data_IF_512050799039
#
_entry.id   IF_512050799039
#
_cell.length_a   1.000
_cell.length_b   1.000
_cell.length_c   1.000
_cell.angle_alpha   90.00
_cell.angle_beta   90.00
_cell.angle_gamma   90.00
#
_symmetry.space_group_name_H-M   'P 1'
#
loop_
_entity.id
_entity.type
_entity.pdbx_description
1 polymer ?
#
# COMPACT_ATOMS: atom_id res chain seq x y z
N UNK A 1 1.74 1.08 27.86
CA UNK A 1 2.43 0.52 26.77
C UNK A 1 3.33 2.27 26.00
N UNK A 2 3.97 1.88 25.65
CA UNK A 2 4.60 3.29 25.35
C UNK A 2 4.48 3.79 24.23
N UNK A 3 3.96 4.83 23.90
CA UNK A 3 3.80 4.91 22.66
C UNK A 3 5.08 5.23 21.44
N UNK A 4 6.41 5.29 22.10
CA UNK A 4 7.32 5.22 21.12
C UNK A 4 7.33 3.98 20.39
N UNK A 5 6.96 2.46 21.02
CA UNK A 5 6.72 1.59 20.98
C UNK A 5 5.57 0.97 19.79
N UNK A 6 4.79 1.76 20.13
CA UNK A 6 3.69 1.46 19.00
C UNK A 6 3.88 2.23 17.37
N UNK A 7 4.31 3.28 17.31
CA UNK A 7 4.84 3.86 16.40
C UNK A 7 5.78 3.19 15.55
N UNK A 8 7.57 2.81 16.06
CA UNK A 8 8.11 1.97 15.53
C UNK A 8 7.83 0.63 15.55
N UNK A 9 6.66 -0.20 15.81
CA UNK A 9 5.95 -1.32 15.19
C UNK A 9 5.45 -1.11 14.00
N UNK A 10 4.70 0.21 13.77
CA UNK A 10 3.90 0.24 12.84
C UNK A 10 4.30 0.69 10.99
N UNK A 11 5.57 1.91 11.96
CA UNK A 11 7.28 1.60 10.55
C UNK A 11 7.70 0.45 10.14
N UNK A 12 8.34 -0.55 11.28
CA UNK A 12 8.98 -1.77 10.60
C UNK A 12 7.98 -2.78 10.14
N UNK A 13 6.54 -2.87 10.21
CA UNK A 13 5.28 -3.72 9.42
C UNK A 13 4.77 -3.20 8.35
N UNK A 14 5.18 -1.44 7.72
CA UNK A 14 4.84 -1.25 6.98
C UNK A 14 6.29 -0.99 6.01
N UNK A 15 7.51 -0.90 6.69
CA UNK A 15 8.95 -1.43 5.52
C UNK A 15 8.80 -1.96 4.92
N UNK A 16 8.45 -3.32 5.78
CA UNK A 16 8.91 -4.53 6.13
C UNK A 16 7.22 -5.27 4.61
N UNK A 17 6.21 -4.89 4.89
CA UNK A 17 5.19 -5.52 4.46
C UNK A 17 5.30 -5.03 2.22
N UNK A 18 5.86 -3.74 2.12
CA UNK A 18 6.45 -3.19 1.34
C UNK A 18 7.82 -3.88 0.68
N UNK A 19 8.25 -4.42 1.38
CA UNK A 19 9.82 -5.07 0.75
C UNK A 19 9.31 -6.27 0.08
N UNK A 20 8.41 -7.16 1.20
CA UNK A 20 8.17 -8.09 0.71
C UNK A 20 7.49 -8.44 -0.40
N UNK A 21 6.18 -7.37 -0.60
CA UNK A 21 5.50 -7.40 -1.88
C UNK A 21 6.39 -7.37 -3.11
N UNK A 22 7.50 -6.56 -3.01
CA UNK A 22 8.32 -5.99 -3.92
C UNK A 22 9.36 -7.17 -4.39
N UNK A 23 9.84 -8.04 -3.66
CA UNK A 23 10.83 -9.07 -3.36
C UNK A 23 9.93 -10.20 -4.28
N UNK A 24 8.47 -10.88 -3.24
CA UNK A 24 7.65 -11.53 -3.75
C UNK A 24 7.30 -11.56 -5.04
N UNK A 25 6.75 -10.27 -5.87
CA UNK A 25 6.22 -10.22 -6.66
C UNK A 25 8.04 -10.41 -7.95
N UNK A 26 8.50 -9.93 -7.72
CA UNK A 26 10.01 -10.06 -8.26
C UNK A 26 10.23 -12.03 -8.73
N UNK A 27 10.25 -12.09 -7.36
CA UNK A 27 10.33 -13.75 -6.87
C UNK A 27 9.49 -14.62 -7.86
N UNK A 28 8.09 -14.29 -7.66
CA UNK A 28 6.42 -14.92 -7.95
C UNK A 28 5.92 -14.34 -8.58
N UNK A 29 5.88 -14.10 -9.63
CA UNK A 29 5.00 -12.47 -10.51
C UNK A 29 3.78 -13.74 -10.86
N UNK A 30 3.93 -14.78 -11.06
CA UNK A 30 2.85 -15.56 -11.33
C UNK A 30 1.45 -15.74 -10.65
N UNK A 31 1.71 -15.09 -9.30
CA UNK A 31 0.88 -15.02 -8.14
C UNK A 31 0.47 -13.65 -7.71
N UNK A 32 0.39 -12.79 -8.78
CA UNK A 32 -0.31 -11.53 -8.95
C UNK A 32 -1.71 -10.91 -7.79
N UNK A 33 -2.02 -11.84 -7.98
CA UNK A 33 -3.41 -12.04 -7.08
C UNK A 33 -3.25 -11.90 -5.47
N UNK A 34 -2.63 -12.63 -5.28
CA UNK A 34 -2.28 -12.66 -3.82
C UNK A 34 -0.91 -11.54 -3.31
N UNK A 35 -0.31 -10.86 -4.50
CA UNK A 35 0.64 -10.24 -4.51
C UNK A 35 -0.45 -8.89 -4.09
N UNK A 36 -0.87 -8.37 -5.40
CA UNK A 36 -2.03 -7.84 -4.89
C UNK A 36 -3.20 -7.37 -3.55
N UNK A 37 -3.19 -8.47 -2.91
CA UNK A 37 -4.19 -8.93 -1.50
C UNK A 37 -2.89 -8.12 -0.78
N UNK A 38 -1.52 -8.33 -0.74
CA UNK A 38 -0.88 -7.90 0.08
C UNK A 38 -0.56 -6.15 0.13
N UNK A 39 -0.48 -6.02 -1.00
CA UNK A 39 -0.72 -4.58 -1.86
C UNK A 39 -1.89 -3.63 -1.02
N UNK A 40 -2.92 -4.59 -1.15
CA UNK A 40 -4.16 -3.74 -0.52
C UNK A 40 -3.71 -3.46 1.14
N UNK A 41 -2.71 -4.42 1.73
CA UNK A 41 -2.89 -4.68 3.46
C UNK A 41 -1.73 -3.30 3.25
N UNK A 42 -0.55 -3.15 2.73
CA UNK A 42 0.20 -2.22 2.87
C UNK A 42 -0.20 -0.88 2.72
N UNK A 43 -1.12 -0.68 1.37
CA UNK A 43 -2.09 0.62 1.42
C UNK A 43 -2.92 1.12 2.69
N UNK A 44 -3.06 -0.04 4.16
CA UNK A 44 -4.33 0.37 5.03
C UNK A 44 -2.80 0.47 6.06
N UNK A 45 -1.80 -0.40 6.30
CA UNK A 45 -0.53 -0.54 7.21
C UNK A 45 -0.02 1.32 6.88
N UNK A 46 0.14 1.85 6.10
CA UNK A 46 0.44 3.01 5.21
C UNK A 46 -0.52 4.37 6.47
N UNK A 47 -1.73 4.05 6.00
CA UNK A 47 -2.46 4.97 7.24
C UNK A 47 -2.43 4.83 8.46
N UNK A 48 -2.13 3.47 8.80
CA UNK A 48 -2.26 3.38 10.18
C UNK A 48 -0.75 4.16 10.94
N UNK A 49 0.31 3.98 9.93
CA UNK A 49 1.55 4.34 9.79
C UNK A 49 1.16 5.98 10.02
N UNK A 50 0.67 6.72 9.08
CA UNK A 50 0.07 8.10 8.94
C UNK A 50 -0.68 7.98 10.20
N UNK A 51 -1.32 7.54 10.84
CA UNK A 51 -1.73 8.02 12.33
C UNK A 51 -0.82 8.05 13.00
N UNK A 52 0.16 6.84 13.52
CA UNK A 52 1.29 7.29 14.24
C UNK A 52 2.42 8.35 14.09
N UNK A 53 2.72 8.29 13.22
CA UNK A 53 4.24 9.45 12.66
C UNK A 53 3.54 10.72 11.35
N UNK A 54 2.19 11.00 11.63
CA UNK A 54 1.40 12.28 10.88
C UNK A 54 2.71 12.17 9.08
N UNK A 55 3.10 13.47 9.18
CA UNK A 55 3.57 13.80 8.01
C UNK A 55 5.41 12.76 7.76
N UNK A 56 5.52 12.17 8.71
CA UNK A 56 6.37 11.42 8.55
C UNK A 56 6.62 10.30 8.21
N UNK A 57 5.29 9.43 7.92
CA UNK A 57 5.12 8.72 6.73
C UNK A 57 6.25 8.60 5.26
N UNK A 58 6.03 10.12 5.52
CA UNK A 58 6.50 10.10 3.48
C UNK A 58 7.81 9.62 3.88
N UNK A 59 8.98 10.12 5.13
CA UNK A 59 9.95 9.77 4.92
C UNK A 59 10.54 8.24 4.94
N UNK A 60 9.40 7.44 5.86
CA UNK A 60 9.01 5.85 5.58
C UNK A 60 8.90 5.38 4.15
N UNK A 61 8.10 6.19 3.80
CA UNK A 61 7.73 5.56 2.24
C UNK A 61 9.41 5.55 1.56
N UNK A 62 9.94 6.63 1.67
CA UNK A 62 11.01 6.76 0.79
C UNK A 62 11.96 5.54 0.99
N UNK A 63 12.12 5.71 2.27
CA UNK A 63 13.24 4.35 2.84
C UNK A 63 13.09 3.22 2.05
N UNK A 64 11.49 2.92 2.81
CA UNK A 64 10.46 1.47 1.93
C UNK A 64 11.22 1.34 0.75
N UNK A 65 10.74 2.20 -0.29
CA UNK A 65 10.80 2.18 -1.84
C UNK A 65 12.25 2.03 -1.86
N UNK A 66 13.47 2.85 -1.68
CA UNK A 66 14.61 3.02 -1.59
C UNK A 66 15.43 1.12 -1.86
N UNK A 67 15.20 0.83 -0.29
CA UNK A 67 15.22 -0.63 -0.14
C UNK A 67 14.55 -1.47 -0.86
N UNK A 68 13.15 -1.38 -1.39
CA UNK A 68 12.64 -2.31 -2.68
C UNK A 68 13.43 -1.86 -4.01
N UNK A 69 14.12 -0.91 -3.94
CA UNK A 69 14.54 -0.79 -5.55
C UNK A 69 16.13 -1.68 -5.65
N UNK A 70 16.60 -1.34 -4.56
CA UNK A 70 18.17 -2.20 -4.09
C UNK A 70 17.77 -3.75 -4.67
N UNK A 71 16.59 -4.34 -4.08
CA UNK A 71 16.21 -5.80 -4.14
C UNK A 71 15.29 -6.54 -5.36
N UNK A 72 14.77 -5.51 -6.16
CA UNK A 72 13.97 -6.03 -6.98
C UNK A 72 14.28 -6.06 -8.61
N UNK A 73 14.02 -7.23 -9.48
CA UNK A 73 14.41 -6.64 -10.89
C UNK A 73 14.35 -5.15 -11.14
N UNK A 74 15.18 -4.55 -12.34
CA UNK A 74 15.09 -3.25 -12.59
C UNK A 74 13.94 -2.53 -13.49
N UNK A 75 12.94 -3.60 -13.95
CA UNK A 75 12.00 -3.09 -14.63
C UNK A 75 10.98 -3.54 -13.85
N UNK A 76 10.94 -4.34 -13.15
CA UNK A 76 9.61 -4.41 -12.02
C UNK A 76 9.75 -3.59 -11.08
N UNK A 77 10.97 -3.07 -10.53
CA UNK A 77 11.58 -2.39 -9.59
C UNK A 77 10.60 -1.05 -9.84
N UNK A 78 11.04 -0.59 -11.13
CA UNK A 78 10.83 0.91 -11.50
C UNK A 78 9.70 1.02 -12.06
N UNK A 79 8.52 0.03 -12.14
CA UNK A 79 7.29 -0.18 -12.18
C UNK A 79 6.52 -0.13 -11.30
N UNK A 80 6.65 -0.93 -10.05
CA UNK A 80 6.59 -1.19 -8.82
C UNK A 80 6.78 0.03 -7.71
N UNK A 81 7.77 0.55 -7.89
CA UNK A 81 8.14 1.62 -6.84
C UNK A 81 7.59 2.96 -7.54
N UNK A 82 7.43 3.40 -8.16
CA UNK A 82 6.31 4.75 -9.67
C UNK A 82 5.22 4.01 -9.14
N UNK A 83 4.59 3.20 -9.17
CA UNK A 83 3.06 2.68 -8.78
C UNK A 83 2.81 3.42 -7.60
N UNK A 84 3.79 2.44 -6.61
CA UNK A 84 3.80 2.85 -5.35
C UNK A 84 4.11 4.04 -4.78
N UNK A 85 4.93 4.90 -5.06
CA UNK A 85 5.47 6.69 -4.88
C UNK A 85 4.13 7.28 -5.45
N UNK A 86 3.27 6.75 -6.13
CA UNK A 86 1.98 7.90 -6.58
C UNK A 86 1.13 7.35 -5.75
N UNK A 87 0.80 6.11 -5.76
CA UNK A 87 -0.47 5.67 -5.06
C UNK A 87 -0.27 5.76 -3.33
N UNK A 88 0.37 5.88 -2.92
CA UNK A 88 1.51 6.56 -1.55
C UNK A 88 0.92 7.50 -1.45
N UNK A 89 1.70 8.66 -1.97
CA UNK A 89 1.04 10.16 -2.47
C UNK A 89 -0.20 10.29 -2.29
N UNK A 90 -1.47 9.98 -2.68
CA UNK A 90 -2.55 9.55 -2.79
C UNK A 90 -3.50 9.26 -1.93
N UNK A 91 -2.74 8.01 -1.00
CA UNK A 91 -3.08 8.15 0.46
C UNK A 91 -3.23 8.79 1.01
N UNK A 92 -1.61 9.88 1.11
CA UNK A 92 -1.13 10.56 1.86
C UNK A 92 -2.30 11.62 1.84
N UNK A 93 -2.39 12.54 0.76
CA UNK A 93 -3.65 13.26 0.26
C UNK A 93 -5.06 13.03 1.17
N UNK A 94 -5.82 11.87 0.49
CA UNK A 94 -6.95 11.52 0.92
C UNK A 94 -6.78 11.14 2.40
N UNK A 95 -5.80 10.63 3.00
CA UNK A 95 -5.76 10.55 5.10
C UNK A 95 -5.98 12.04 5.27
N UNK A 96 -4.73 13.02 4.70
CA UNK A 96 -5.06 13.94 4.92
C UNK A 96 -5.79 15.18 5.07
N UNK A 97 -6.60 15.10 4.21
CA UNK A 97 -7.40 16.18 3.47
C UNK A 97 -8.95 15.55 4.05
N UNK A 98 -9.41 14.41 4.42
CA UNK A 98 -10.77 13.59 4.44
C UNK A 98 -11.49 14.38 5.98
N UNK A 99 -10.56 14.36 6.73
CA UNK A 99 -11.05 14.42 7.93
C UNK A 99 -12.46 13.92 8.92
N UNK A 100 -12.55 12.24 8.29
CA UNK A 100 -13.54 11.01 8.69
C UNK A 100 -12.95 10.28 9.76
N UNK A 101 -13.82 9.91 10.61
CA UNK A 101 -13.80 8.83 10.95
C UNK A 101 -12.51 7.87 10.37
N UNK A 102 -11.52 7.03 11.31
CA UNK A 102 -10.48 6.23 10.75
C UNK A 102 -10.64 5.11 9.47
N UNK A 103 -11.42 4.83 10.04
CA UNK A 103 -12.30 3.02 9.46
C UNK A 103 -12.57 4.06 8.13
N UNK A 104 -13.10 4.87 7.67
CA UNK A 104 -13.19 5.86 6.61
C UNK A 104 -12.37 5.97 5.55
N UNK A 105 -11.63 6.60 6.26
CA UNK A 105 -10.32 7.56 5.62
C UNK A 105 -9.83 6.26 4.94
N UNK A 106 -9.65 5.33 5.99
CA UNK A 106 -8.68 3.82 5.07
C UNK A 106 -9.56 3.43 3.70
N UNK A 107 -10.97 2.88 3.92
CA UNK A 107 -11.67 2.78 2.67
C UNK A 107 -11.12 3.80 1.79
N UNK A 108 -11.61 4.88 2.13
CA UNK A 108 -11.48 6.07 0.85
C UNK A 108 -10.18 5.83 0.07
N UNK A 109 -9.22 5.89 0.80
CA UNK A 109 -7.75 6.00 0.83
C UNK A 109 -7.57 4.89 -0.25
N UNK A 110 -7.77 3.27 -0.07
CA UNK A 110 -7.52 2.30 -1.13
C UNK A 110 -8.23 2.43 -1.91
N UNK A 111 -10.20 2.93 -1.86
CA UNK A 111 -10.62 2.95 -2.91
C UNK A 111 -10.11 3.92 -3.92
N UNK A 112 -9.24 5.20 -3.77
CA UNK A 112 -8.82 6.00 -4.98
C UNK A 112 -7.49 5.57 -5.22
N UNK A 113 -6.40 5.32 -4.41
CA UNK A 113 -4.49 4.60 -4.54
C UNK A 113 -5.05 3.29 -4.91
N UNK A 114 -5.52 2.22 -5.09
CA UNK A 114 -5.72 0.80 -5.54
C UNK A 114 -5.84 0.78 -6.96
N UNK A 115 -6.85 1.40 -7.50
CA UNK A 115 -7.10 1.79 -9.28
C UNK A 115 -5.94 2.45 -9.63
N UNK A 116 -5.48 3.61 -9.52
CA UNK A 116 -4.27 4.03 -9.90
C UNK A 116 -2.72 3.66 -9.68
N UNK A 117 -2.57 2.50 -8.60
CA UNK A 117 -1.69 1.57 -8.47
C UNK A 117 -1.37 0.62 -9.52
N UNK A 118 -2.44 0.22 -9.55
CA UNK A 118 -2.94 -1.14 -10.67
C UNK A 118 -2.65 -0.75 -11.97
N UNK A 119 -3.37 0.75 -12.54
CA UNK A 119 -3.27 1.26 -13.47
C UNK A 119 -1.48 1.40 -14.45
N UNK A 120 -1.16 2.41 -12.90
CA UNK A 120 0.55 2.56 -13.06
C UNK A 120 1.68 1.11 -13.39
N UNK A 121 1.34 -0.06 -12.30
CA UNK A 121 1.73 -0.67 -12.35
C UNK A 121 1.78 -1.55 -13.53
N UNK A 122 0.38 -2.17 -14.11
CA UNK A 122 0.29 -2.77 -15.53
C UNK A 122 0.89 -2.42 -16.89
N UNK A 123 0.67 -0.91 -17.02
CA UNK A 123 1.26 -0.22 -17.77
C UNK A 123 2.97 0.48 -17.80
N UNK A 124 3.21 0.26 -16.51
CA UNK A 124 5.03 0.52 -16.43
C UNK A 124 5.50 -0.79 -16.67
N UNK A 125 4.41 -1.95 -16.36
CA UNK A 125 5.47 -3.43 -16.37
C UNK A 125 4.98 -3.92 -17.99
N UNK A 126 3.94 -3.45 -18.79
CA UNK A 126 3.99 -4.02 -20.20
C UNK A 126 2.87 -4.97 -20.29
N UNK A 127 1.95 -4.92 -19.12
CA UNK A 127 1.11 -6.37 -18.95
C UNK A 127 0.02 -6.18 -18.77
N UNK A 128 -0.58 -4.94 -19.63
CA UNK A 128 -1.58 -4.85 -19.88
C UNK A 128 -3.06 -5.61 -19.74
N UNK A 129 -3.98 -5.58 -19.20
CA UNK A 129 -5.07 -6.30 -18.96
C UNK A 129 -6.61 -5.98 -18.36
N UNK A 130 -7.33 -5.79 -18.85
CA UNK A 130 -8.72 -5.70 -18.00
C UNK A 130 -8.97 -6.61 -17.18
N UNK A 131 -8.59 -7.83 -16.95
CA UNK A 131 -9.21 -9.18 -16.13
C UNK A 131 -7.71 -9.00 -15.23
N UNK A 132 -6.54 -8.34 -15.40
CA UNK A 132 -5.71 -8.49 -14.72
C UNK A 132 -5.71 -6.80 -13.79
N UNK A 133 -6.53 -6.08 -14.57
CA UNK A 133 -6.50 -4.70 -13.59
C UNK A 133 -7.86 -5.02 -12.49
N UNK A 134 -8.75 -6.20 -13.12
CA UNK A 134 -9.85 -6.02 -12.02
C UNK A 134 -9.73 -7.10 -10.93
N UNK A 135 -8.78 -8.17 -11.23
CA UNK A 135 -7.98 -9.06 -10.17
C UNK A 135 -6.83 -8.08 -9.21
N UNK A 136 -6.35 -7.00 -9.98
CA UNK A 136 -5.27 -6.87 -9.01
C UNK A 136 -6.16 -5.40 -8.05
N UNK A 137 -7.01 -4.51 -8.76
CA UNK A 137 -7.60 -3.67 -7.99
C UNK A 137 -9.00 -4.40 -6.96
N UNK A 138 -9.48 -5.09 -8.01
CA UNK A 138 -10.10 -5.98 -6.98
C UNK A 138 -10.04 -6.42 -5.48
N UNK A 139 -8.33 -7.11 -5.56
CA UNK A 139 -7.66 -7.52 -4.53
C UNK A 139 -7.12 -6.81 -3.41
N UNK A 140 -6.84 -5.71 -4.18
CA UNK A 140 -6.85 -4.58 -3.02
C UNK A 140 -7.80 -4.26 -2.38
N UNK A 141 -8.88 -3.87 -3.28
CA UNK A 141 -10.22 -3.14 -2.50
C UNK A 141 -10.62 -4.31 -1.52
N UNK A 142 -10.88 -5.33 -1.45
CA UNK A 142 -11.36 -6.39 -0.99
C UNK A 142 -10.21 -6.08 0.38
N UNK A 143 -8.83 -5.95 0.29
CA UNK A 143 -8.22 -5.64 1.65
C UNK A 143 -8.53 -4.59 2.46
N UNK A 144 -8.87 -3.35 2.07
CA UNK A 144 -9.08 -2.76 2.01
C UNK A 144 -10.75 -2.34 2.84
N UNK A 145 -11.48 -3.27 2.17
CA UNK A 145 -13.27 -3.31 2.62
C UNK A 145 -12.63 -3.84 3.94
N UNK A 146 -12.16 -4.97 4.11
CA UNK A 146 -11.76 -6.25 5.08
C UNK A 146 -11.40 -5.31 5.97
N UNK A 147 -10.14 -4.81 6.31
CA UNK A 147 -9.13 -4.13 7.17
C UNK A 147 -10.13 -2.83 8.02
N UNK A 148 -10.71 -2.43 6.75
CA UNK A 148 -11.75 -0.79 7.45
C UNK A 148 -13.03 -1.23 8.13
N UNK A 149 -13.33 -2.86 8.00
CA UNK A 149 -14.84 -3.11 8.40
C UNK A 149 -14.04 -3.68 10.27
N UNK A 150 -12.78 -4.67 10.16
CA UNK A 150 -12.20 -4.82 11.70
C UNK A 150 -11.73 -3.42 12.49
N UNK A 151 -11.36 -2.52 11.29
CA UNK A 151 -11.11 -0.80 12.36
C UNK A 151 -12.23 -0.30 12.97
N UNK A 152 -13.60 -0.47 12.09
CA UNK A 152 -14.78 0.28 12.16
C UNK A 152 -15.54 -0.99 13.80
N UNK A 153 -15.57 -1.84 13.84
CA UNK A 153 -15.86 -2.67 14.82
C UNK A 153 -14.62 -2.78 16.22
N UNK A 154 -13.31 -2.27 16.32
CA UNK A 154 -12.40 -2.13 17.30
C UNK A 154 -12.82 -0.45 17.52
N UNK A 155 -13.23 0.35 17.25
CA UNK A 155 -13.29 1.70 17.47
C UNK A 155 -14.50 2.17 17.53
N UNK A 156 -15.97 1.17 17.64
CA UNK A 156 -16.93 1.78 18.03
C UNK A 156 -17.14 1.11 19.62
#
# INVERSE_FOLDING_TARGET
>A
MDLAHHRWRSAGLYIGAVVLVNVGFSLSPQLDWLWSLVVGGVLVLRDVTQRSWGHRTLLLMLVAAAISYRLASPQLALASATAFLVSETIDWSVYTLTHRPFADRVLVSVAVSAPVDTALFLQLAQVWSWPLFGLGFGAKLLAGLVLSQVFRRRMS
#
